data_IF_791743140251
#
_entry.id   IF_791743140251
#
_cell.length_a   1.000
_cell.length_b   1.000
_cell.length_c   1.000
_cell.angle_alpha   90.00
_cell.angle_beta   90.00
_cell.angle_gamma   90.00
#
_symmetry.space_group_name_H-M   'P 1'
#
loop_
_entity.id
_entity.type
_entity.pdbx_description
1 polymer ?
#
# COMPACT_ATOMS: atom_id res chain seq x y z
N UNK A 1 65.70 -0.26 6.98
CA UNK A 1 64.15 0.15 7.32
C UNK A 1 62.96 -0.60 6.83
N UNK A 2 62.23 -1.48 7.52
CA UNK A 2 61.24 -2.31 6.67
C UNK A 2 60.11 -1.95 7.18
N UNK A 3 59.10 -0.98 6.78
CA UNK A 3 57.84 -0.39 6.58
C UNK A 3 56.81 -1.83 6.77
N UNK A 4 56.07 -1.69 8.17
CA UNK A 4 55.12 -2.79 8.23
C UNK A 4 53.79 -1.75 7.67
N UNK A 5 53.04 -2.32 6.46
CA UNK A 5 51.63 -2.03 6.10
C UNK A 5 50.69 -3.41 7.38
N UNK A 6 49.97 -2.28 8.19
CA UNK A 6 48.85 -2.98 8.74
C UNK A 6 47.33 -2.68 8.08
N UNK A 7 47.47 -3.31 7.25
CA UNK A 7 45.90 -3.27 6.75
C UNK A 7 44.92 -4.37 7.46
N UNK A 8 44.14 -3.14 8.37
CA UNK A 8 42.96 -3.17 9.08
C UNK A 8 41.50 -3.61 8.37
N UNK A 9 41.22 -4.91 8.47
CA UNK A 9 40.06 -5.56 7.91
C UNK A 9 39.13 -5.21 9.05
N UNK A 10 38.25 -4.35 8.56
CA UNK A 10 36.87 -4.37 9.40
C UNK A 10 35.99 -5.15 8.15
N UNK A 11 35.54 -5.66 9.37
CA UNK A 11 34.66 -7.16 9.17
C UNK A 11 33.22 -6.20 9.06
N UNK A 12 32.70 -6.06 8.12
CA UNK A 12 31.07 -5.79 8.01
C UNK A 12 30.26 -6.72 8.55
N UNK A 13 30.13 -6.95 9.97
CA UNK A 13 28.99 -7.73 10.41
C UNK A 13 27.56 -7.49 10.09
N UNK A 14 27.50 -8.02 8.64
CA UNK A 14 25.45 -7.99 8.32
C UNK A 14 25.05 -8.84 9.18
N UNK A 15 24.36 -7.92 9.70
CA UNK A 15 23.53 -8.46 11.04
C UNK A 15 22.51 -9.16 9.96
N UNK A 16 22.03 -10.12 10.12
CA UNK A 16 20.99 -11.10 9.43
C UNK A 16 19.95 -10.44 10.77
N UNK A 17 18.96 -9.73 10.14
CA UNK A 17 17.45 -9.67 11.03
C UNK A 17 16.83 -10.88 10.84
N UNK A 18 17.58 -11.59 11.27
CA UNK A 18 16.62 -13.26 11.81
C UNK A 18 15.07 -12.53 12.42
N UNK A 19 14.26 -12.95 11.59
CA UNK A 19 12.81 -12.43 13.11
C UNK A 19 12.99 -13.80 14.16
N UNK A 20 12.15 -13.17 15.45
CA UNK A 20 12.38 -14.34 16.30
C UNK A 20 11.50 -15.26 15.82
N UNK A 21 11.83 -16.29 16.48
CA UNK A 21 11.02 -17.58 16.47
C UNK A 21 9.63 -17.67 17.36
N UNK A 22 8.93 -17.61 16.46
CA UNK A 22 7.21 -17.44 16.42
C UNK A 22 6.81 -18.01 17.84
N UNK A 23 6.17 -16.84 18.90
CA UNK A 23 6.35 -17.42 20.64
C UNK A 23 5.17 -18.35 20.43
N UNK A 24 5.10 -19.74 21.34
CA UNK A 24 4.01 -20.50 21.02
C UNK A 24 2.55 -20.47 20.99
N UNK A 25 2.45 -19.16 21.88
CA UNK A 25 0.89 -18.70 21.51
C UNK A 25 0.43 -18.23 20.31
N UNK A 26 1.27 -17.85 19.61
CA UNK A 26 0.91 -17.51 18.09
C UNK A 26 0.93 -18.65 17.07
N UNK A 27 1.95 -19.48 17.30
CA UNK A 27 1.69 -20.56 16.48
C UNK A 27 0.20 -21.23 17.04
N UNK A 28 -0.50 -21.07 17.25
CA UNK A 28 -1.90 -21.78 17.95
C UNK A 28 -2.58 -20.82 16.60
N UNK A 29 -2.63 -19.67 16.40
CA UNK A 29 -3.51 -18.64 15.51
C UNK A 29 -3.07 -19.24 14.50
N UNK A 30 -1.39 -19.12 14.20
CA UNK A 30 -1.30 -19.32 12.49
C UNK A 30 -1.46 -21.49 12.21
N UNK A 31 -1.51 -22.21 13.24
CA UNK A 31 -1.52 -23.21 12.71
C UNK A 31 -3.24 -23.75 12.48
N UNK A 32 -4.07 -22.82 12.96
CA UNK A 32 -5.47 -22.90 13.08
C UNK A 32 -5.62 -22.12 11.82
N UNK A 33 -5.31 -21.39 11.12
CA UNK A 33 -5.18 -20.25 9.91
C UNK A 33 -4.79 -21.68 8.85
N UNK A 34 -3.62 -22.06 9.44
CA UNK A 34 -3.09 -23.51 7.77
C UNK A 34 -4.41 -23.96 7.45
N UNK A 35 -4.71 -24.70 8.86
CA UNK A 35 -5.50 -25.76 8.80
C UNK A 35 -6.78 -25.32 8.45
N UNK A 36 -6.91 -24.23 8.36
CA UNK A 36 -8.27 -23.58 7.59
C UNK A 36 -8.38 -23.31 6.18
N UNK A 37 -7.39 -23.14 5.96
CA UNK A 37 -6.66 -22.74 4.35
C UNK A 37 -6.58 -24.19 3.42
N UNK A 38 -5.63 -25.05 4.36
CA UNK A 38 -5.54 -26.85 3.89
C UNK A 38 -6.82 -27.26 3.26
N UNK A 39 -7.80 -26.59 4.22
CA UNK A 39 -9.45 -28.02 4.01
C UNK A 39 -9.94 -26.85 3.50
N UNK A 40 -9.75 -25.69 2.88
CA UNK A 40 -10.59 -25.17 2.31
C UNK A 40 -12.15 -24.18 2.40
N UNK A 41 -11.76 -24.01 4.55
CA UNK A 41 -13.01 -23.69 4.94
C UNK A 41 -12.75 -22.14 5.03
N UNK A 42 -13.55 -22.16 4.22
CA UNK A 42 -13.62 -20.46 3.04
C UNK A 42 -13.85 -19.70 4.48
N UNK A 43 -15.39 -19.79 5.40
CA UNK A 43 -16.03 -19.06 6.20
C UNK A 43 -15.20 -19.03 7.29
N UNK A 44 -14.60 -19.89 7.53
CA UNK A 44 -13.51 -20.01 8.58
C UNK A 44 -11.94 -19.31 8.30
N UNK A 45 -12.08 -19.20 7.38
CA UNK A 45 -10.98 -18.46 6.69
C UNK A 45 -11.23 -16.74 6.80
N UNK A 46 -12.29 -16.48 6.22
CA UNK A 46 -12.92 -15.48 6.48
C UNK A 46 -12.97 -14.65 7.99
N UNK A 47 -13.31 -15.48 8.75
CA UNK A 47 -13.55 -15.20 10.21
C UNK A 47 -11.98 -14.92 10.48
N UNK A 48 -11.37 -15.57 10.27
CA UNK A 48 -9.56 -14.73 10.61
C UNK A 48 -9.33 -13.27 9.97
N UNK A 49 -9.92 -12.65 8.98
CA UNK A 49 -9.69 -11.85 8.70
C UNK A 49 -10.11 -10.39 9.03
N UNK A 50 -9.42 -9.44 9.09
CA UNK A 50 -9.37 -8.08 9.65
C UNK A 50 -10.28 -7.32 8.44
N UNK A 51 -11.49 -6.75 8.48
CA UNK A 51 -11.87 -5.52 7.67
C UNK A 51 -11.62 -4.21 7.59
N UNK A 52 -12.03 -3.39 6.82
CA UNK A 52 -11.67 -4.26 5.15
C UNK A 52 -10.07 -4.40 5.25
N UNK A 53 -10.40 -5.77 4.59
CA UNK A 53 -9.19 -6.35 4.03
C UNK A 53 -8.58 -5.42 2.75
N UNK A 54 -7.89 -4.24 2.93
CA UNK A 54 -7.49 -3.97 1.15
C UNK A 54 -6.30 -4.73 0.02
N UNK A 55 -6.92 -4.35 -0.91
CA UNK A 55 -6.25 -4.80 -2.09
C UNK A 55 -5.31 -3.90 -2.83
N UNK A 56 -4.19 -4.62 -3.84
CA UNK A 56 -3.80 -3.42 -5.09
C UNK A 56 -4.91 -2.63 -5.64
N UNK A 57 -4.48 -1.58 -5.43
CA UNK A 57 -5.36 -0.07 -6.11
C UNK A 57 -4.97 -0.57 -7.78
N UNK A 58 -6.46 -0.44 -8.44
CA UNK A 58 -7.48 0.11 -7.93
C UNK A 58 -8.58 -1.30 -7.64
N UNK A 59 -8.34 -2.27 -7.19
CA UNK A 59 -9.01 -3.49 -6.81
C UNK A 59 -9.72 -3.17 -5.34
N UNK A 60 -11.23 -2.99 -5.92
CA UNK A 60 -11.64 -2.78 -4.57
C UNK A 60 -11.25 -3.43 -3.49
N UNK A 61 -11.53 -3.17 -1.90
CA UNK A 61 -11.22 -3.26 -0.78
C UNK A 61 -11.98 -4.66 -0.55
N UNK A 62 -11.99 -5.74 0.21
CA UNK A 62 -13.10 -6.76 1.03
C UNK A 62 -13.45 -6.12 2.01
N UNK A 63 -14.71 -6.05 2.12
CA UNK A 63 -15.53 -5.26 2.92
C UNK A 63 -16.15 -5.68 4.11
N UNK A 64 -15.92 -7.11 3.66
CA UNK A 64 -16.60 -7.85 5.02
C UNK A 64 -16.56 -9.45 4.45
N UNK A 65 -16.30 -10.45 5.97
CA UNK A 65 -16.57 -11.47 5.79
C UNK A 65 -17.20 -12.55 4.24
N UNK A 66 -18.98 -11.96 3.84
CA UNK A 66 -19.49 -12.59 2.73
C UNK A 66 -18.86 -12.24 1.60
N UNK A 67 -18.25 -10.78 1.42
CA UNK A 67 -18.01 -10.38 0.40
C UNK A 67 -16.43 -11.11 0.31
N UNK A 68 -15.72 -11.94 0.84
CA UNK A 68 -14.81 -12.63 1.12
C UNK A 68 -15.17 -13.79 0.58
N UNK A 69 -15.37 -14.66 1.22
CA UNK A 69 -16.37 -16.25 0.50
C UNK A 69 -16.52 -15.83 -0.76
N UNK A 70 -17.50 -14.63 -1.33
CA UNK A 70 -17.69 -14.78 -2.99
C UNK A 70 -16.71 -14.37 -3.37
N UNK A 71 -15.40 -13.87 -3.32
CA UNK A 71 -14.18 -13.74 -3.79
C UNK A 71 -13.47 -14.36 -3.43
N UNK A 72 -13.02 -15.31 -2.61
CA UNK A 72 -12.52 -16.83 -1.76
C UNK A 72 -11.38 -16.89 -2.97
N UNK A 73 -11.92 -17.27 -4.17
CA UNK A 73 -11.00 -18.06 -5.45
C UNK A 73 -10.27 -17.07 -6.26
N UNK A 74 -10.69 -15.70 -5.87
CA UNK A 74 -9.92 -14.38 -7.08
C UNK A 74 -8.73 -14.56 -6.10
N UNK A 75 -8.40 -14.64 -4.27
CA UNK A 75 -7.23 -14.33 -3.53
C UNK A 75 -6.55 -15.21 -3.30
N UNK A 76 -7.53 -16.34 -2.67
CA UNK A 76 -6.77 -18.00 -2.20
C UNK A 76 -6.42 -18.50 -3.34
N UNK A 77 -5.67 -18.02 -4.87
CA UNK A 77 -5.23 -18.99 -5.84
C UNK A 77 -4.84 -20.62 -5.48
N UNK A 78 -4.65 -21.22 -5.95
CA UNK A 78 -3.53 -22.54 -5.65
C UNK A 78 -2.44 -22.51 -4.87
N UNK A 79 -1.83 -21.22 -5.85
CA UNK A 79 -0.35 -20.88 -5.53
C UNK A 79 -0.49 -20.30 -4.31
N UNK A 80 -1.23 -19.72 -3.28
CA UNK A 80 -1.09 -19.07 -2.58
C UNK A 80 -1.42 -20.18 -1.39
N UNK A 81 -2.84 -21.01 -1.83
CA UNK A 81 -2.72 -21.73 -1.10
C UNK A 81 -2.57 -23.20 -0.55
N UNK A 82 -1.36 -23.24 -1.89
CA UNK A 82 0.09 -24.09 -1.73
C UNK A 82 1.09 -23.53 -0.60
N UNK A 83 1.56 -22.23 -0.82
CA UNK A 83 2.20 -21.62 -0.04
C UNK A 83 1.91 -21.54 1.96
N UNK A 84 0.52 -20.85 1.73
CA UNK A 84 0.31 -21.41 3.05
C UNK A 84 0.24 -22.43 3.98
N UNK A 85 -0.10 -23.53 3.32
CA UNK A 85 -0.86 -25.20 3.68
C UNK A 85 0.25 -25.80 3.77
N UNK A 86 1.73 -25.45 3.01
CA UNK A 86 3.01 -25.81 3.19
C UNK A 86 4.04 -25.52 4.63
N UNK A 87 3.37 -24.59 4.56
CA UNK A 87 4.48 -23.42 5.55
C UNK A 87 4.44 -24.35 6.89
N UNK A 88 5.42 -24.52 7.76
CA UNK A 88 5.80 -24.08 9.17
C UNK A 88 5.42 -23.25 9.68
N UNK A 89 5.00 -23.19 11.16
CA UNK A 89 4.57 -22.01 11.89
C UNK A 89 5.53 -21.77 12.30
N UNK A 90 6.32 -22.91 12.51
CA UNK A 90 8.24 -22.64 13.87
C UNK A 90 9.09 -21.89 12.81
N UNK A 91 8.99 -22.19 11.03
CA UNK A 91 10.04 -21.64 10.53
C UNK A 91 9.67 -20.95 9.03
N UNK A 92 8.43 -20.81 8.89
CA UNK A 92 8.15 -20.06 7.85
C UNK A 92 7.17 -18.72 8.40
N UNK A 93 6.64 -18.55 9.54
CA UNK A 93 6.06 -17.58 10.27
C UNK A 93 7.07 -16.79 11.45
N UNK A 94 6.92 -15.76 10.94
CA UNK A 94 7.83 -14.44 12.40
C UNK A 94 7.33 -13.85 13.28
N UNK A 95 7.90 -13.46 14.02
CA UNK A 95 7.19 -12.04 14.89
C UNK A 95 8.22 -10.96 14.06
N UNK A 96 7.67 -9.58 14.12
CA UNK A 96 8.03 -8.34 13.82
C UNK A 96 7.52 -7.15 14.66
N UNK A 97 7.98 -7.70 15.93
CA UNK A 97 7.65 -6.62 16.99
C UNK A 97 6.69 -6.16 16.62
N UNK A 98 5.79 -4.62 16.59
CA UNK A 98 4.59 -4.19 16.81
C UNK A 98 3.59 -4.42 15.35
N UNK A 99 4.62 -4.35 14.58
CA UNK A 99 3.72 -5.05 12.99
C UNK A 99 3.06 -6.05 13.10
N UNK A 100 3.12 -6.94 14.23
CA UNK A 100 2.34 -8.84 13.96
C UNK A 100 3.61 -9.67 13.32
N UNK A 101 2.81 -10.92 12.88
CA UNK A 101 3.17 -11.89 12.47
C UNK A 101 3.01 -12.06 11.22
N UNK A 102 4.59 -12.53 10.56
CA UNK A 102 4.19 -12.64 9.30
C UNK A 102 4.64 -14.27 8.56
N UNK A 103 3.97 -13.86 7.29
CA UNK A 103 4.36 -15.47 6.56
C UNK A 103 5.46 -15.13 5.39
N UNK A 104 6.88 -15.95 5.47
CA UNK A 104 7.96 -15.94 4.90
C UNK A 104 8.31 -14.33 5.02
N UNK A 105 8.42 -13.39 3.69
CA UNK A 105 8.98 -12.29 3.93
C UNK A 105 7.99 -11.46 3.67
N UNK A 106 6.93 -11.48 4.25
CA UNK A 106 5.64 -10.75 4.26
C UNK A 106 4.56 -10.72 3.35
N UNK A 107 4.77 -12.17 2.56
CA UNK A 107 3.39 -12.80 1.42
C UNK A 107 1.89 -12.43 2.44
N UNK A 108 2.25 -12.83 3.75
CA UNK A 108 0.65 -12.46 4.38
C UNK A 108 1.34 -11.61 6.13
N UNK A 109 0.22 -11.06 6.36
CA UNK A 109 0.06 -10.51 7.99
C UNK A 109 -0.90 -11.15 8.62
N UNK A 110 -0.31 -10.97 10.06
CA UNK A 110 -1.85 -11.33 10.84
C UNK A 110 -0.82 -10.60 12.39
N UNK A 111 -2.34 -9.81 12.93
CA UNK A 111 -2.00 -9.34 14.33
C UNK A 111 -1.86 -10.39 15.37
N UNK A 112 -1.71 -9.64 16.48
CA UNK A 112 -1.37 -10.46 18.19
C UNK A 112 -2.34 -11.18 18.39
N UNK A 113 -3.61 -10.87 18.04
CA UNK A 113 -4.96 -11.67 18.12
C UNK A 113 -5.53 -12.76 16.77
N UNK A 114 -4.50 -12.80 16.23
CA UNK A 114 -4.75 -13.94 14.87
C UNK A 114 -5.40 -13.50 13.42
N UNK A 115 -5.83 -12.23 13.62
CA UNK A 115 -6.22 -11.67 12.51
C UNK A 115 -5.76 -11.24 11.20
N UNK A 116 -5.96 -11.60 10.14
CA UNK A 116 -4.96 -11.34 9.12
C UNK A 116 -5.27 -10.20 8.57
N UNK A 117 -4.50 -8.91 8.34
CA UNK A 117 -4.59 -7.93 8.21
C UNK A 117 -4.32 -7.35 7.13
N UNK A 118 -3.41 -8.21 6.34
CA UNK A 118 -2.20 -7.89 4.75
C UNK A 118 -2.20 -9.11 4.03
N UNK A 119 -2.68 -9.01 2.95
CA UNK A 119 -2.63 -10.46 1.83
C UNK A 119 -1.94 -9.29 0.99
N UNK A 120 0.03 -9.66 0.98
CA UNK A 120 0.74 -8.78 -0.09
C UNK A 120 0.76 -9.70 -1.60
N UNK A 121 0.38 -11.13 -1.52
CA UNK A 121 0.16 -11.73 -2.64
C UNK A 121 -1.17 -11.09 -3.78
N UNK A 122 -0.91 -11.19 -5.03
CA UNK A 122 -1.78 -10.75 -5.72
C UNK A 122 -1.96 -12.21 -6.80
N UNK A 123 -2.89 -12.57 -7.28
CA UNK A 123 -3.40 -14.18 -7.71
C UNK A 123 -3.24 -13.13 -9.59
N UNK A 124 -3.07 -14.02 -10.53
CA UNK A 124 -3.37 -14.15 -11.48
C UNK A 124 -4.78 -13.33 -12.23
N UNK A 125 -5.74 -13.89 -11.51
CA UNK A 125 -7.21 -13.32 -11.39
C UNK A 125 -7.29 -11.62 -11.27
N UNK A 126 -6.66 -11.55 -10.09
CA UNK A 126 -6.96 -10.08 -9.36
C UNK A 126 -5.85 -9.16 -10.38
N UNK A 127 -4.56 -9.69 -10.70
CA UNK A 127 -4.15 -9.08 -11.71
C UNK A 127 -4.48 -8.37 -13.00
N UNK A 128 -5.04 -9.45 -13.58
CA UNK A 128 -6.58 -9.23 -14.68
C UNK A 128 -7.36 -8.70 -14.67
N UNK A 129 -7.90 -8.39 -13.15
CA UNK A 129 -8.97 -7.14 -12.84
C UNK A 129 -8.15 -5.83 -12.86
N UNK A 130 -6.83 -6.24 -12.20
CA UNK A 130 -6.32 -4.94 -12.06
C UNK A 130 -6.10 -3.94 -13.46
N UNK A 131 -5.79 -4.15 -14.60
CA UNK A 131 -5.75 -4.26 -15.98
C UNK A 131 -7.11 -3.79 -16.14
N UNK A 132 -7.52 -4.20 -16.02
CA UNK A 132 -9.09 -3.63 -17.03
C UNK A 132 -9.78 -2.55 -15.88
N UNK A 133 -9.67 -2.43 -14.64
CA UNK A 133 -10.00 -2.01 -13.64
C UNK A 133 -9.17 -0.44 -14.60
N UNK A 134 -7.57 -0.48 -14.53
CA UNK A 134 -7.06 0.85 -15.01
C UNK A 134 -7.35 0.86 -16.21
N UNK A 135 -7.49 0.34 -17.31
CA UNK A 135 -8.00 0.30 -18.85
C UNK A 135 -9.00 1.08 -18.74
N UNK A 136 -10.21 0.58 -17.78
CA UNK A 136 -11.32 1.56 -17.51
C UNK A 136 -11.63 3.05 -17.24
N UNK A 137 -10.71 2.98 -16.64
CA UNK A 137 -10.30 4.51 -16.03
C UNK A 137 -9.61 4.94 -17.00
N UNK A 138 -9.01 4.63 -17.69
CA UNK A 138 -8.39 5.88 -18.91
C UNK A 138 -8.71 6.02 -19.89
N UNK A 139 -10.01 5.41 -20.14
CA UNK A 139 -11.28 5.35 -20.88
C UNK A 139 -11.72 6.70 -20.48
N UNK A 140 -12.27 7.21 -19.00
CA UNK A 140 -12.73 7.93 -18.94
C UNK A 140 -12.22 9.64 -18.51
N UNK A 141 -11.10 9.44 -18.60
CA UNK A 141 -9.71 10.20 -18.36
C UNK A 141 -9.92 11.54 -19.64
N UNK A 142 -9.76 12.80 -19.56
CA UNK A 142 -8.98 13.56 -20.38
C UNK A 142 -8.28 13.21 -20.89
N UNK A 143 -7.66 12.93 -22.26
CA UNK A 143 -6.64 12.10 -23.39
C UNK A 143 -5.58 13.03 -22.93
N UNK A 144 -4.96 14.12 -22.24
CA UNK A 144 -3.66 14.84 -21.99
C UNK A 144 -3.69 14.00 -20.23
N UNK A 145 -4.37 13.14 -19.91
CA UNK A 145 -3.70 12.40 -18.18
C UNK A 145 -4.53 10.52 -18.29
N UNK A 146 -4.64 10.58 -19.58
CA UNK A 146 -4.96 9.18 -19.88
C UNK A 146 -4.05 7.99 -19.93
N UNK A 147 -2.64 8.66 -20.25
CA UNK A 147 -1.40 7.77 -19.96
C UNK A 147 -0.59 7.66 -19.09
N UNK A 148 -0.77 6.88 -18.17
CA UNK A 148 0.12 6.46 -17.14
C UNK A 148 -0.28 4.98 -16.53
N UNK A 149 0.68 4.36 -15.71
CA UNK A 149 0.97 2.90 -15.29
C UNK A 149 -0.07 2.60 -14.61
N UNK A 150 -0.42 3.38 -13.07
CA UNK A 150 -0.60 2.89 -11.98
C UNK A 150 -1.65 4.32 -11.48
N UNK A 151 -2.96 4.29 -11.32
CA UNK A 151 -3.55 5.32 -10.55
C UNK A 151 -2.90 5.13 -8.92
N UNK A 152 -2.48 6.45 -8.48
CA UNK A 152 -2.48 5.73 -6.83
C UNK A 152 -3.59 6.65 -5.85
N UNK A 153 -3.51 7.93 -6.01
CA UNK A 153 -4.60 8.55 -5.01
C UNK A 153 -5.21 9.35 -5.93
N UNK A 154 -6.52 9.89 -4.83
CA UNK A 154 -7.54 10.87 -5.43
C UNK A 154 -7.76 11.10 -4.29
N UNK A 155 -7.50 12.80 -4.37
CA UNK A 155 -7.46 13.51 -2.91
C UNK A 155 -8.15 14.69 -3.47
N UNK A 156 -9.80 15.17 -2.48
CA UNK A 156 -10.59 16.12 -2.29
C UNK A 156 -10.65 17.43 -1.33
N UNK A 157 -10.10 18.60 -1.57
CA UNK A 157 -9.92 19.25 -0.51
C UNK A 157 -11.64 19.86 -1.00
N UNK A 158 -11.90 21.05 -0.21
CA UNK A 158 -13.17 22.18 -0.46
C UNK A 158 -13.40 22.88 -1.72
N UNK A 159 -12.18 22.58 -2.36
CA UNK A 159 -12.01 24.26 -3.38
C UNK A 159 -11.61 23.16 -4.95
N UNK A 160 -10.75 21.83 -4.71
CA UNK A 160 -10.25 21.51 -5.57
C UNK A 160 -10.24 19.64 -5.15
N UNK A 161 -10.50 19.24 -6.73
CA UNK A 161 -10.34 17.67 -6.80
C UNK A 161 -8.48 17.41 -7.59
N UNK A 162 -7.99 16.53 -6.72
CA UNK A 162 -6.10 16.43 -7.46
C UNK A 162 -6.41 14.29 -7.23
N UNK A 163 -5.45 14.27 -8.31
CA UNK A 163 -5.01 13.52 -9.10
C UNK A 163 -3.96 12.62 -8.75
N UNK A 164 -3.11 11.67 -8.37
CA UNK A 164 -1.63 11.50 -8.42
C UNK A 164 -1.64 10.12 -9.53
N UNK A 165 -0.87 10.06 -10.67
CA UNK A 165 -0.92 8.83 -11.07
C UNK A 165 0.56 8.51 -11.26
N UNK A 166 1.05 6.95 -11.16
CA UNK A 166 2.30 6.64 -11.06
C UNK A 166 2.60 6.68 -12.65
N UNK A 167 3.71 7.49 -13.25
CA UNK A 167 4.28 7.01 -14.41
C UNK A 167 5.71 5.56 -14.72
N UNK A 168 5.68 5.22 -13.73
CA UNK A 168 7.19 4.41 -13.41
C UNK A 168 8.22 5.30 -13.36
N UNK A 169 9.32 4.19 -12.67
CA UNK A 169 10.25 4.80 -12.62
C UNK A 169 10.69 6.00 -11.41
N UNK A 170 9.74 5.81 -10.72
CA UNK A 170 9.52 6.66 -9.24
C UNK A 170 8.93 8.02 -9.60
N UNK A 171 8.34 7.80 -10.92
CA UNK A 171 8.16 9.57 -11.31
C UNK A 171 6.95 9.43 -10.97
N UNK A 172 6.10 10.63 -10.70
CA UNK A 172 4.24 10.63 -10.03
C UNK A 172 3.99 11.90 -11.10
N UNK A 173 2.88 11.86 -11.75
CA UNK A 173 2.00 12.99 -12.09
C UNK A 173 1.13 13.39 -11.21
N UNK A 174 1.04 14.92 -11.14
CA UNK A 174 -0.16 15.93 -10.13
C UNK A 174 -1.32 16.04 -11.39
N UNK A 175 -2.43 16.09 -11.15
CA UNK A 175 -3.41 16.62 -12.24
C UNK A 175 -4.40 17.14 -11.27
N UNK A 176 -5.09 18.58 -11.39
CA UNK A 176 -5.76 19.06 -10.62
C UNK A 176 -6.75 20.01 -11.50
N UNK A 177 -8.09 19.97 -10.75
CA UNK A 177 -9.77 20.45 -10.99
C UNK A 177 -9.95 21.16 -9.92
N UNK A 178 -10.36 22.18 -10.45
CA UNK A 178 -11.70 22.57 -9.48
C UNK A 178 -12.64 21.41 -9.31
N UNK A 179 -13.38 21.03 -7.74
CA UNK A 179 -14.22 20.45 -7.28
C UNK A 179 -15.21 20.44 -7.75
N UNK A 180 -16.35 21.18 -8.77
CA UNK A 180 -16.76 21.20 -9.20
C UNK A 180 -16.59 20.27 -10.98
N UNK A 181 -15.65 20.61 -11.43
CA UNK A 181 -15.16 20.35 -12.79
C UNK A 181 -15.12 17.92 -12.58
N UNK A 182 -15.39 17.66 -13.75
CA UNK A 182 -15.28 16.23 -13.77
C UNK A 182 -13.83 15.74 -14.39
N UNK A 183 -13.18 14.88 -14.44
CA UNK A 183 -12.00 14.63 -14.69
C UNK A 183 -11.74 13.87 -16.36
N UNK A 184 -13.06 14.15 -16.47
CA UNK A 184 -13.46 13.74 -18.04
C UNK A 184 -12.47 15.00 -18.85
N UNK A 185 -12.90 16.49 -17.96
CA UNK A 185 -12.99 17.69 -18.48
C UNK A 185 -10.67 17.60 -18.37
N UNK A 186 -10.34 18.89 -19.27
CA UNK A 186 -9.28 19.14 -19.18
C UNK A 186 -8.68 19.30 -17.66
N UNK A 187 -7.76 19.03 -17.12
CA UNK A 187 -7.13 19.66 -15.83
C UNK A 187 -6.70 20.80 -15.97
N UNK A 188 -7.01 21.95 -15.17
CA UNK A 188 -6.49 23.11 -14.98
C UNK A 188 -4.88 22.84 -14.44
N UNK A 189 -4.44 22.31 -13.71
CA UNK A 189 -2.83 22.09 -13.42
C UNK A 189 -2.87 20.59 -13.83
N UNK A 190 -1.78 20.38 -15.16
CA UNK A 190 -0.89 19.25 -14.95
C UNK A 190 0.74 19.40 -14.37
N UNK A 191 1.31 18.29 -13.23
CA UNK A 191 2.97 18.59 -12.87
C UNK A 191 3.22 17.06 -12.98
N UNK A 192 4.07 16.68 -13.78
CA UNK A 192 4.78 15.79 -13.86
C UNK A 192 6.25 15.92 -12.92
N UNK A 193 6.76 14.58 -13.43
CA UNK A 193 8.17 14.09 -12.63
C UNK A 193 8.11 14.58 -10.88
N UNK A 194 6.61 14.63 -10.24
CA UNK A 194 6.43 14.25 -9.06
C UNK A 194 7.44 13.30 -8.47
N UNK A 195 7.96 13.37 -6.81
CA UNK A 195 8.25 12.34 -5.91
C UNK A 195 7.66 11.99 -4.64
N UNK A 196 7.85 10.87 -4.38
CA UNK A 196 7.19 10.35 -3.58
C UNK A 196 8.33 9.88 -2.03
N UNK A 197 7.80 10.25 -0.65
CA UNK A 197 8.41 10.13 0.34
C UNK A 197 7.86 9.35 1.24
N UNK A 198 8.11 9.04 2.21
CA UNK A 198 8.00 7.99 3.56
C UNK A 198 7.88 9.14 4.50
N UNK A 199 6.81 9.19 5.68
CA UNK A 199 7.12 10.01 6.56
C UNK A 199 7.52 9.24 7.96
N UNK A 200 8.24 8.82 8.01
CA UNK A 200 8.33 7.64 9.68
C UNK A 200 8.21 6.41 9.09
N UNK A 201 7.92 5.54 10.34
CA UNK A 201 7.71 4.30 10.18
C UNK A 201 6.33 3.29 10.00
N UNK A 202 5.38 4.82 10.53
CA UNK A 202 4.01 4.51 10.86
C UNK A 202 2.60 4.20 9.12
N UNK A 203 3.94 4.70 7.74
CA UNK A 203 3.12 4.73 6.95
C UNK A 203 2.72 6.01 6.28
N UNK A 204 2.49 6.76 7.26
CA UNK A 204 2.57 8.13 6.51
C UNK A 204 3.29 8.66 4.94
N UNK A 205 3.23 9.35 4.13
CA UNK A 205 3.83 9.35 3.18
C UNK A 205 3.14 10.82 2.31
N UNK A 206 4.79 11.76 1.78
CA UNK A 206 3.78 12.52 0.99
C UNK A 206 4.12 12.64 -0.59
N UNK A 207 3.86 13.31 -1.56
CA UNK A 207 3.97 13.26 -2.79
C UNK A 207 4.32 14.82 -2.92
N UNK A 208 5.24 15.12 -3.63
CA UNK A 208 5.87 16.10 -3.95
C UNK A 208 5.59 16.95 -5.14
N UNK A 209 5.82 18.00 -5.79
CA UNK A 209 5.22 18.28 -7.64
C UNK A 209 5.72 20.14 -7.41
N UNK A 210 7.30 20.22 -7.87
CA UNK A 210 7.47 21.55 -8.41
C UNK A 210 6.90 21.78 -9.41
N UNK A 211 6.60 23.35 -9.70
CA UNK A 211 6.28 24.09 -10.97
C UNK A 211 7.15 25.00 -10.57
N UNK A 212 7.68 25.53 -11.41
CA UNK A 212 8.44 27.35 -11.05
C UNK A 212 9.20 27.39 -9.45
N UNK A 213 8.52 28.40 -9.06
CA UNK A 213 8.80 28.71 -8.05
C UNK A 213 7.42 28.05 -6.50
N UNK A 214 6.68 26.88 -7.13
CA UNK A 214 5.56 26.66 -6.66
C UNK A 214 6.33 25.41 -6.34
N UNK A 215 5.87 24.82 -5.07
CA UNK A 215 5.80 23.19 -4.81
C UNK A 215 4.30 23.27 -4.07
N UNK A 216 3.71 21.46 -4.80
CA UNK A 216 2.53 21.27 -4.43
C UNK A 216 3.03 19.74 -3.68
N UNK A 217 2.11 20.11 -2.49
CA UNK A 217 2.73 19.00 -1.88
C UNK A 217 1.20 17.81 -0.88
N UNK A 218 1.49 16.78 -1.39
CA UNK A 218 0.26 16.04 -1.35
C UNK A 218 0.45 15.30 0.09
N UNK A 219 0.17 14.98 1.07
CA UNK A 219 0.27 14.51 2.22
C UNK A 219 -0.85 13.56 2.56
N UNK A 220 -0.41 12.35 3.09
CA UNK A 220 -1.06 11.13 3.10
C UNK A 220 -1.59 10.28 4.75
N UNK A 221 -2.10 10.89 5.36
CA UNK A 221 -1.79 10.33 6.81
C UNK A 221 -2.45 9.19 7.14
N UNK A 222 -1.65 7.82 7.61
CA UNK A 222 -2.64 6.73 7.32
C UNK A 222 -2.10 5.98 9.16
N UNK A 223 -1.40 6.84 9.58
CA UNK A 223 -1.22 7.05 10.96
C UNK A 223 -1.31 8.62 11.71
N UNK A 224 -2.53 8.88 12.56
CA UNK A 224 -2.98 10.16 12.76
C UNK A 224 -3.67 9.95 14.11
N UNK A 225 -3.99 11.25 14.82
CA UNK A 225 -4.80 10.98 15.68
C UNK A 225 -6.68 10.80 15.19
N UNK A 226 -7.48 10.47 16.01
CA UNK A 226 -8.89 10.67 15.44
C UNK A 226 -9.44 11.67 14.59
N UNK A 227 -8.84 13.23 14.90
CA UNK A 227 -9.23 14.19 14.79
C UNK A 227 -8.83 14.98 12.70
N UNK A 228 -7.64 13.75 13.14
CA UNK A 228 -6.45 14.08 11.85
C UNK A 228 -6.83 13.96 10.38
N UNK A 229 -7.49 14.98 9.02
CA UNK A 229 -7.43 14.45 7.75
C UNK A 229 -6.67 13.00 7.30
N UNK A 230 -7.61 12.18 6.37
CA UNK A 230 -6.74 11.86 5.91
C UNK A 230 -6.01 12.00 4.91
N UNK A 231 -5.51 13.01 4.19
CA UNK A 231 -5.30 13.58 3.56
C UNK A 231 -5.04 15.38 3.50
N UNK A 232 -3.89 15.85 2.98
CA UNK A 232 -3.73 17.54 2.86
C UNK A 232 -3.28 17.86 1.55
N UNK A 233 -3.68 18.77 1.04
CA UNK A 233 -3.05 19.39 -0.07
C UNK A 233 -2.06 20.99 0.68
N UNK A 234 -1.10 21.31 0.54
CA UNK A 234 -0.36 22.27 0.69
C UNK A 234 0.57 22.49 -0.47
N UNK A 235 0.00 24.04 -0.49
CA UNK A 235 1.05 24.68 -1.77
C UNK A 235 1.81 25.84 -0.96
N UNK A 236 3.07 25.72 -1.43
CA UNK A 236 3.99 26.96 -0.98
C UNK A 236 4.71 27.51 -2.82
N UNK A 237 4.91 28.74 -2.38
CA UNK A 237 5.53 29.82 -3.28
C UNK A 237 6.91 30.35 -2.62
N UNK A 238 7.77 30.66 -3.32
CA UNK A 238 9.10 30.67 -2.95
C UNK A 238 9.59 29.99 -1.45
N UNK A 239 9.24 28.91 -1.12
CA UNK A 239 9.25 27.90 0.27
C UNK A 239 8.19 28.64 1.55
N UNK A 240 7.63 29.79 1.04
CA UNK A 240 6.46 30.43 1.59
C UNK A 240 5.52 29.63 1.75
N UNK A 241 4.35 28.77 2.71
CA UNK A 241 3.04 28.12 2.48
C UNK A 241 2.28 29.84 2.30
N UNK A 242 1.23 29.45 1.09
CA UNK A 242 0.21 29.77 0.49
C UNK A 242 -1.25 29.32 0.56
N UNK A 243 -1.51 28.12 0.81
CA UNK A 243 -2.33 27.40 1.13
C UNK A 243 -2.20 25.87 1.71
N UNK A 244 -3.02 25.87 2.33
CA UNK A 244 -3.06 24.57 3.09
C UNK A 244 -4.63 23.58 3.38
N UNK A 245 -4.58 22.46 2.69
CA UNK A 245 -6.20 22.27 3.27
C UNK A 245 -6.14 21.08 3.37
N UNK A 246 -7.16 20.47 4.59
CA UNK A 246 -7.58 19.28 4.51
C UNK A 246 -8.17 18.20 3.56
N UNK A 247 -7.92 17.18 3.07
CA UNK A 247 -8.97 16.81 2.41
C UNK A 247 -9.12 15.50 2.62
N UNK A 248 -10.24 14.74 1.60
CA UNK A 248 -10.71 12.94 1.86
C UNK A 248 -10.05 12.55 0.98
N UNK A 249 -9.78 11.02 1.06
CA UNK A 249 -9.68 10.57 0.13
C UNK A 249 -10.96 9.94 -0.84
N UNK A 250 -10.93 9.94 -1.98
CA UNK A 250 -11.72 9.48 -2.76
C UNK A 250 -11.51 7.63 -3.32
N UNK A 251 -12.58 6.88 -2.03
CA UNK A 251 -12.87 5.43 -3.21
C UNK A 251 -12.59 5.04 -4.42
N UNK A 252 -12.31 4.27 -4.86
CA UNK A 252 -12.19 4.00 -6.09
C UNK A 252 -13.18 2.39 -5.68
#
# INVERSE_FOLDING_TARGET
>A
MKKLLYVLFIGIMVQNISGQDLRPEYQKFVKKFIDNVKNDRKEAVAESIKYPLRRDNPIPSIKNKAELVKRYAEIFDAKLKAEISQSDAAKNWSEVGWRGIMLNQGTLWMDTDGKVFSINYQSKVESDLKNKLIAFEKSKLHPSIAKFNEPQIIIETSEFRVRIDDLGNDNYRYASWSIKQSMSEEPDLIIANGKWFHDGTGGNNHYDFKKGNYLYQCYITVLGTKDSAPANLTIYQNGKEILNQDAKIVPR
#
